data_IF_980879808166
#
_entry.id   IF_980879808166
#
_cell.length_a   1.000
_cell.length_b   1.000
_cell.length_c   1.000
_cell.angle_alpha   90.00
_cell.angle_beta   90.00
_cell.angle_gamma   90.00
#
_symmetry.space_group_name_H-M   'P 1'
#
loop_
_entity.id
_entity.type
_entity.pdbx_description
1 polymer ?
#
# COMPACT_ATOMS: atom_id res chain seq x y z
N UNK A 1 -56.65 -6.66 26.45
CA UNK A 1 -55.23 -6.80 27.45
C UNK A 1 -54.12 -6.54 26.72
N UNK A 2 -53.98 -5.01 26.85
CA UNK A 2 -52.52 -4.32 26.65
C UNK A 2 -52.16 -3.85 27.41
N UNK A 3 -50.83 -4.16 27.70
CA UNK A 3 -49.27 -3.81 28.35
C UNK A 3 -48.61 -3.57 27.55
N UNK A 4 -48.80 -2.02 27.94
CA UNK A 4 -48.13 -0.47 27.43
C UNK A 4 -46.44 -0.95 27.45
N UNK A 5 -45.46 -0.06 26.34
CA UNK A 5 -44.42 0.25 26.45
C UNK A 5 -44.08 1.44 27.50
N UNK A 6 -43.35 1.05 28.61
CA UNK A 6 -42.60 1.72 29.92
C UNK A 6 -40.98 1.77 29.51
N UNK A 7 -40.78 3.10 28.68
CA UNK A 7 -39.41 3.57 28.37
C UNK A 7 -38.86 4.46 29.84
N UNK A 8 -38.13 3.71 30.45
CA UNK A 8 -37.85 4.21 31.88
C UNK A 8 -36.36 5.13 31.37
N UNK A 9 -36.99 6.35 31.61
CA UNK A 9 -35.74 7.77 31.45
C UNK A 9 -34.34 7.84 32.01
N UNK A 10 -33.16 8.13 31.32
CA UNK A 10 -32.13 8.96 31.61
C UNK A 10 -32.15 9.79 32.56
N UNK A 11 -31.96 9.07 33.78
CA UNK A 11 -31.21 9.66 35.28
C UNK A 11 -30.30 10.56 35.18
N UNK A 12 -29.87 11.31 34.72
CA UNK A 12 -28.80 12.10 34.97
C UNK A 12 -28.57 12.73 36.24
N UNK A 13 -27.68 12.58 37.36
CA UNK A 13 -27.45 13.14 38.74
C UNK A 13 -27.08 14.14 38.47
N UNK A 14 -27.85 15.15 39.29
CA UNK A 14 -27.51 16.72 39.40
C UNK A 14 -25.92 17.25 39.97
N UNK A 15 -25.06 17.00 39.62
CA UNK A 15 -23.66 17.07 40.19
C UNK A 15 -23.89 18.83 41.05
N UNK A 16 -24.13 18.92 42.40
CA UNK A 16 -24.44 20.32 43.31
C UNK A 16 -22.79 20.29 43.02
N UNK A 17 -22.61 21.46 42.32
CA UNK A 17 -21.58 22.59 42.49
C UNK A 17 -21.38 23.52 43.13
N UNK A 18 -21.53 22.90 44.63
CA UNK A 18 -21.59 24.56 45.50
C UNK A 18 -19.57 24.92 45.66
N UNK A 19 -19.40 25.41 44.51
CA UNK A 19 -17.89 26.28 44.32
C UNK A 19 -18.16 27.56 45.19
N UNK A 20 -17.45 27.02 46.74
CA UNK A 20 -16.97 27.72 47.73
C UNK A 20 -15.92 28.46 47.28
N UNK A 21 -16.21 29.59 46.64
CA UNK A 21 -15.11 30.73 46.36
C UNK A 21 -15.26 31.54 48.01
N UNK A 22 -14.17 30.46 48.85
CA UNK A 22 -13.80 32.15 49.29
C UNK A 22 -13.27 33.22 49.05
N UNK A 23 -13.68 34.60 48.73
CA UNK A 23 -13.44 35.77 48.57
C UNK A 23 -12.99 35.80 49.69
N UNK A 24 -11.14 35.73 49.79
CA UNK A 24 -10.81 36.76 50.74
C UNK A 24 -10.05 37.90 50.16
N UNK A 25 -10.89 38.81 50.54
CA UNK A 25 -9.99 40.23 49.60
C UNK A 25 -9.08 41.03 50.51
N UNK A 26 -7.52 40.19 50.02
CA UNK A 26 -6.60 41.28 50.25
C UNK A 26 -5.66 41.31 49.26
N UNK A 27 -5.03 42.43 48.84
CA UNK A 27 -4.78 42.94 47.51
C UNK A 27 -3.12 42.01 47.51
N UNK A 28 -3.02 42.58 45.64
CA UNK A 28 -1.70 41.78 44.92
C UNK A 28 -2.27 41.04 44.16
N UNK A 29 -2.16 41.10 42.81
CA UNK A 29 -2.08 40.46 41.92
C UNK A 29 -2.37 38.55 41.62
N UNK A 30 -3.24 38.12 41.27
CA UNK A 30 -3.77 36.63 41.23
C UNK A 30 -3.13 35.90 40.37
N UNK A 31 -2.16 35.35 40.57
CA UNK A 31 -1.78 33.69 39.78
C UNK A 31 -2.77 32.66 40.16
N UNK A 32 -3.86 32.62 39.11
CA UNK A 32 -4.76 31.79 39.71
C UNK A 32 -3.81 30.31 39.66
N UNK A 33 -3.65 29.86 40.75
CA UNK A 33 -3.43 28.18 41.02
C UNK A 33 -4.28 26.67 40.98
N UNK A 34 -4.43 26.52 39.97
CA UNK A 34 -5.44 25.43 39.97
C UNK A 34 -4.59 23.79 40.71
N UNK A 35 -5.04 24.22 41.93
CA UNK A 35 -4.97 23.18 42.50
C UNK A 35 -5.73 21.24 42.14
N UNK A 36 -4.89 20.52 41.29
CA UNK A 36 -5.22 19.23 40.81
C UNK A 36 -6.39 19.03 41.96
N UNK A 37 -7.48 18.71 42.34
CA UNK A 37 -8.33 17.72 42.98
C UNK A 37 -8.08 16.66 42.93
N UNK A 38 -7.41 16.34 44.08
CA UNK A 38 -7.17 14.61 44.35
C UNK A 38 -7.85 14.09 44.49
N UNK A 39 -8.41 13.09 43.02
CA UNK A 39 -9.88 12.72 43.19
C UNK A 39 -9.83 11.15 44.05
N UNK A 40 -10.38 11.12 45.25
CA UNK A 40 -10.36 9.66 46.05
C UNK A 40 -10.79 8.90 45.09
N UNK A 41 -10.09 7.96 44.41
CA UNK A 41 -10.58 6.11 43.51
C UNK A 41 -11.10 5.44 44.77
N UNK A 42 -12.37 5.51 44.62
CA UNK A 42 -12.59 4.04 45.88
C UNK A 42 -11.81 2.80 45.30
N UNK A 43 -11.40 1.99 46.79
CA UNK A 43 -10.29 0.91 46.14
C UNK A 43 -11.19 -0.16 45.28
N UNK A 44 -12.51 0.00 45.23
CA UNK A 44 -13.00 -1.68 44.40
C UNK A 44 -12.95 -0.88 42.78
N UNK A 45 -12.60 0.34 42.47
CA UNK A 45 -12.39 0.90 41.36
C UNK A 45 -11.18 0.68 40.91
N UNK A 46 -10.28 0.75 41.91
CA UNK A 46 -8.93 0.46 41.44
C UNK A 46 -8.68 -1.06 40.65
N UNK A 47 -9.31 -2.11 41.54
CA UNK A 47 -9.45 -3.83 41.45
C UNK A 47 -10.31 -3.96 39.82
N UNK A 48 -11.48 -3.02 39.92
CA UNK A 48 -11.79 -3.13 38.22
C UNK A 48 -11.03 -2.45 37.66
N UNK A 49 -10.56 -1.79 37.46
CA UNK A 49 -9.75 -1.34 36.33
C UNK A 49 -8.10 -1.89 36.58
N UNK A 50 -7.57 -2.47 37.34
CA UNK A 50 -6.55 -3.95 37.01
C UNK A 50 -7.05 -4.95 36.64
N UNK A 51 -8.21 -5.22 36.98
CA UNK A 51 -8.75 -7.01 36.58
C UNK A 51 -8.98 -5.89 34.67
N UNK A 52 -9.70 -5.05 34.36
CA UNK A 52 -10.12 -4.69 33.00
C UNK A 52 -8.76 -4.68 32.27
N UNK A 53 -7.45 -3.65 33.10
CA UNK A 53 -6.07 -3.79 32.32
C UNK A 53 -5.62 -5.25 31.66
N UNK A 54 -5.63 -6.54 32.69
CA UNK A 54 -5.57 -7.43 33.02
C UNK A 54 -6.05 -8.35 31.47
N UNK A 55 -7.05 -8.00 31.37
CA UNK A 55 -8.15 -8.77 30.62
C UNK A 55 -7.58 -8.31 29.09
N UNK A 56 -7.54 -6.57 29.34
CA UNK A 56 -7.18 -5.84 27.65
C UNK A 56 -6.04 -6.54 27.32
N UNK A 57 -5.10 -6.59 28.45
CA UNK A 57 -3.50 -7.30 28.23
C UNK A 57 -3.80 -9.06 27.06
N UNK A 58 -4.63 -9.79 28.08
CA UNK A 58 -5.03 -10.86 27.07
C UNK A 58 -5.57 -10.50 25.60
N UNK A 59 -6.65 -9.65 25.93
CA UNK A 59 -7.24 -9.70 24.21
C UNK A 59 -5.97 -9.20 23.04
N UNK A 60 -5.35 -7.98 23.62
CA UNK A 60 -4.13 -7.66 22.77
C UNK A 60 -2.96 -8.76 22.34
N UNK A 61 -3.16 -9.85 23.13
CA UNK A 61 -1.94 -10.89 22.82
C UNK A 61 -2.70 -12.11 22.02
N UNK A 62 -3.80 -12.41 22.21
CA UNK A 62 -5.04 -12.76 21.89
C UNK A 62 -4.87 -12.65 19.76
N UNK A 63 -4.98 -11.17 19.95
CA UNK A 63 -5.10 -10.44 18.56
C UNK A 63 -3.56 -10.76 18.32
N UNK A 64 -2.44 -10.20 18.74
CA UNK A 64 -1.30 -10.86 17.99
C UNK A 64 -1.14 -12.20 17.72
N UNK A 65 -1.58 -12.91 18.48
CA UNK A 65 -1.63 -14.50 17.89
C UNK A 65 -2.33 -14.73 16.95
N UNK A 66 -3.57 -14.39 16.42
CA UNK A 66 -4.59 -14.72 15.69
C UNK A 66 -3.67 -14.24 14.32
N UNK A 67 -3.51 -13.01 14.41
CA UNK A 67 -2.50 -11.92 13.15
C UNK A 67 -1.34 -12.40 13.06
N UNK A 68 -0.77 -13.41 13.71
CA UNK A 68 0.48 -14.19 13.33
C UNK A 68 -0.20 -15.65 12.69
N UNK A 69 -0.99 -16.05 12.85
CA UNK A 69 -1.38 -17.14 12.74
C UNK A 69 -2.05 -16.92 10.79
N UNK A 70 -2.89 -15.85 11.22
CA UNK A 70 -3.63 -15.90 9.78
C UNK A 70 -2.61 -15.45 8.99
N UNK A 71 -0.88 -14.80 9.61
CA UNK A 71 -0.28 -14.18 8.41
C UNK A 71 0.37 -15.84 8.08
N UNK A 72 1.14 -16.51 8.79
CA UNK A 72 1.32 -17.94 8.46
C UNK A 72 0.43 -19.32 7.41
N UNK A 73 -0.61 -18.54 7.39
CA UNK A 73 -1.70 -19.67 6.62
C UNK A 73 -1.62 -19.19 5.13
N UNK A 74 -1.18 -18.33 4.99
CA UNK A 74 -0.92 -17.65 3.71
C UNK A 74 0.25 -18.01 3.02
N UNK A 75 -0.34 -18.50 1.81
CA UNK A 75 0.96 -19.14 0.83
C UNK A 75 1.46 -18.04 -0.05
N UNK A 76 3.25 -18.05 -0.36
CA UNK A 76 3.81 -16.96 -0.40
C UNK A 76 3.93 -17.13 -2.12
N UNK A 77 3.96 -17.97 -2.58
CA UNK A 77 3.75 -18.62 -4.12
C UNK A 77 2.16 -18.28 -4.83
N UNK A 78 1.37 -18.10 -3.87
CA UNK A 78 -0.55 -17.19 -4.24
C UNK A 78 0.15 -15.92 -4.14
N UNK A 79 0.63 -14.95 -3.30
CA UNK A 79 0.84 -13.95 -2.92
C UNK A 79 1.96 -13.75 -4.60
N UNK A 80 2.34 -14.29 -4.45
CA UNK A 80 3.50 -13.98 -6.10
C UNK A 80 2.61 -13.58 -7.35
N UNK A 81 2.00 -14.80 -7.63
CA UNK A 81 1.05 -15.52 -8.68
C UNK A 81 -0.61 -14.26 -8.55
N UNK A 82 -0.58 -13.39 -7.59
CA UNK A 82 -1.54 -12.74 -7.36
C UNK A 82 -0.98 -11.53 -7.37
N UNK A 83 -0.09 -10.91 -7.41
CA UNK A 83 1.41 -9.38 -8.15
C UNK A 83 1.08 -10.04 -9.35
N UNK A 84 1.20 -10.63 -10.00
CA UNK A 84 1.71 -10.96 -11.16
C UNK A 84 0.13 -10.55 -12.13
N UNK A 85 -0.63 -11.39 -11.74
CA UNK A 85 -1.98 -10.96 -11.93
C UNK A 85 -2.61 -9.62 -12.02
N UNK A 86 -1.94 -9.16 -10.97
CA UNK A 86 -2.26 -7.37 -11.22
C UNK A 86 -1.10 -6.52 -12.18
N UNK A 87 -0.38 -6.91 -12.36
CA UNK A 87 0.52 -6.38 -13.22
C UNK A 87 0.27 -6.53 -14.72
N UNK A 88 -0.03 -7.97 -15.27
CA UNK A 88 -0.67 -8.17 -16.36
C UNK A 88 -2.18 -7.55 -16.78
N UNK A 89 -2.84 -7.15 -15.56
CA UNK A 89 -3.87 -6.11 -15.74
C UNK A 89 -3.45 -4.61 -16.13
N UNK A 90 -2.68 -4.06 -15.33
CA UNK A 90 -2.03 -2.52 -15.34
C UNK A 90 -1.55 -2.83 -16.87
N UNK A 91 -0.35 -3.67 -17.37
CA UNK A 91 0.27 -3.45 -18.22
C UNK A 91 -0.17 -4.21 -19.50
N UNK A 92 -1.57 -4.61 -19.43
CA UNK A 92 -2.43 -5.25 -21.08
C UNK A 92 -2.99 -3.60 -21.80
N UNK A 93 -2.12 -3.70 -22.87
CA UNK A 93 -2.17 -2.89 -23.87
C UNK A 93 -3.30 -2.79 -24.82
N UNK A 94 -3.99 -4.15 -24.24
CA UNK A 94 -5.32 -4.54 -25.68
C UNK A 94 -6.59 -4.57 -24.94
N UNK A 95 -6.64 -4.50 -23.65
CA UNK A 95 -7.69 -3.93 -22.40
C UNK A 95 -7.37 -2.77 -21.57
N UNK A 96 -8.55 -1.82 -21.71
CA UNK A 96 -7.87 -0.48 -20.52
C UNK A 96 -8.33 -1.46 -19.58
N UNK A 97 -7.22 -1.24 -18.42
CA UNK A 97 -8.05 -1.67 -16.87
C UNK A 97 -9.22 -1.55 -16.39
N UNK A 98 -9.55 -2.46 -15.88
CA UNK A 98 -11.23 -2.12 -15.41
C UNK A 98 -11.45 -1.66 -14.41
N UNK A 99 -9.82 -0.97 -13.56
CA UNK A 99 -9.95 -0.86 -12.06
C UNK A 99 -9.03 0.92 -12.10
N UNK A 100 -8.81 1.77 -11.31
CA UNK A 100 -8.29 2.97 -11.32
C UNK A 100 -6.44 2.81 -11.08
N UNK A 101 -5.85 3.50 -11.96
CA UNK A 101 -4.44 2.99 -11.74
C UNK A 101 -3.71 3.17 -10.23
N UNK A 102 -4.42 3.43 -9.56
CA UNK A 102 -4.00 3.88 -8.05
C UNK A 102 -4.37 2.91 -7.43
N UNK A 103 -5.40 2.15 -7.60
CA UNK A 103 -5.79 1.02 -6.93
C UNK A 103 -5.09 0.26 -7.27
N UNK A 104 -4.74 -0.23 -7.80
CA UNK A 104 -3.57 -1.27 -8.57
C UNK A 104 -2.25 -1.35 -8.07
N UNK A 105 -1.43 -0.07 -7.77
CA UNK A 105 -0.54 0.13 -7.22
C UNK A 105 -0.48 0.18 -5.85
N UNK A 106 -2.11 0.74 -4.98
CA UNK A 106 -1.90 0.07 -3.56
C UNK A 106 -2.10 -1.51 -3.58
N UNK A 107 -2.75 -2.35 -4.40
CA UNK A 107 -2.89 -3.35 -3.77
C UNK A 107 -1.49 -4.47 -4.05
N UNK A 108 -0.86 -3.75 -4.93
CA UNK A 108 0.69 -3.89 -5.48
C UNK A 108 1.20 -3.95 -4.04
N UNK A 109 1.18 -2.52 -3.68
CA UNK A 109 1.87 -2.76 -2.38
C UNK A 109 1.65 -3.27 -1.13
N UNK A 110 0.60 -3.74 -1.01
CA UNK A 110 0.09 -4.72 0.12
C UNK A 110 0.27 -6.06 -0.52
N UNK A 111 0.37 -6.27 -1.32
CA UNK A 111 0.79 -8.06 -1.69
C UNK A 111 2.29 -7.81 -1.34
N UNK A 112 3.12 -7.01 -1.81
CA UNK A 112 4.88 -7.19 -1.67
C UNK A 112 4.75 -6.93 -0.14
N UNK A 113 4.28 -5.81 0.97
CA UNK A 113 4.42 -5.69 2.43
C UNK A 113 3.87 -7.04 2.67
N UNK A 114 3.35 -7.92 2.33
CA UNK A 114 2.54 -9.66 2.57
C UNK A 114 3.65 -10.29 2.89
N UNK A 115 4.29 -10.52 1.67
CA UNK A 115 4.94 -11.51 1.16
C UNK A 115 6.58 -11.24 2.12
N UNK A 116 6.63 -9.64 2.05
CA UNK A 116 8.72 -9.59 2.85
C UNK A 116 7.98 -10.27 4.14
N UNK A 117 6.56 -9.79 4.73
CA UNK A 117 6.65 -10.53 6.08
C UNK A 117 6.59 -11.93 5.96
N UNK A 118 5.86 -12.52 5.43
CA UNK A 118 5.93 -13.98 5.13
C UNK A 118 7.10 -14.54 5.01
N UNK A 119 8.00 -14.07 3.83
CA UNK A 119 9.38 -14.14 3.87
C UNK A 119 10.64 -14.18 5.08
N UNK A 120 10.30 -13.27 5.94
CA UNK A 120 11.12 -12.90 7.42
C UNK A 120 10.25 -13.67 8.12
N UNK A 121 9.65 -14.80 7.76
CA UNK A 121 9.00 -15.83 9.10
C UNK A 121 9.76 -16.87 8.63
N UNK A 122 10.07 -17.37 7.09
CA UNK A 122 10.94 -18.22 6.85
C UNK A 122 12.38 -17.98 6.46
N UNK A 123 12.79 -16.84 7.29
CA UNK A 123 14.37 -16.65 7.06
C UNK A 123 14.80 -17.46 8.56
N UNK A 124 13.91 -17.44 9.52
CA UNK A 124 14.33 -18.15 10.77
C UNK A 124 13.68 -19.58 11.21
N UNK A 125 12.71 -20.17 10.31
CA UNK A 125 11.96 -21.42 10.37
C UNK A 125 12.18 -22.04 9.45
N UNK A 126 12.82 -21.88 7.94
CA UNK A 126 13.21 -22.70 7.38
C UNK A 126 14.16 -22.02 5.75
N UNK A 127 15.55 -21.65 6.08
CA UNK A 127 16.12 -21.17 4.82
C UNK A 127 16.10 -21.99 3.48
N UNK A 128 16.05 -22.94 3.39
CA UNK A 128 16.09 -23.22 2.07
C UNK A 128 14.98 -22.96 1.34
N UNK A 129 13.66 -22.85 1.96
CA UNK A 129 12.21 -22.02 1.36
C UNK A 129 12.75 -20.92 1.40
N UNK A 130 13.14 -19.90 2.24
CA UNK A 130 13.66 -18.83 1.93
C UNK A 130 14.05 -18.49 0.83
N UNK A 131 14.92 -19.18 0.19
CA UNK A 131 16.20 -19.19 -0.58
C UNK A 131 15.24 -19.50 -2.27
N UNK A 132 14.51 -20.33 -1.95
CA UNK A 132 13.75 -20.45 -3.19
C UNK A 132 12.59 -19.61 -3.75
N UNK A 133 11.88 -19.08 -2.20
CA UNK A 133 11.04 -18.10 -2.64
C UNK A 133 11.89 -16.48 -2.94
N UNK A 134 13.11 -16.19 -2.53
CA UNK A 134 14.06 -15.26 -3.01
C UNK A 134 13.74 -15.55 -4.73
N UNK A 135 14.86 -16.62 -5.21
CA UNK A 135 14.25 -16.93 -6.71
C UNK A 135 13.35 -16.85 -7.37
N UNK A 136 12.14 -16.76 -7.03
CA UNK A 136 10.58 -16.80 -7.33
C UNK A 136 10.99 -15.60 -7.30
N UNK A 137 10.85 -14.22 -6.38
CA UNK A 137 10.59 -12.58 -6.42
C UNK A 137 11.40 -12.09 -7.37
N UNK A 138 13.06 -12.61 -7.49
CA UNK A 138 13.77 -12.45 -8.81
C UNK A 138 13.24 -12.55 -10.22
N UNK A 139 12.96 -13.54 -10.46
CA UNK A 139 12.24 -14.47 -11.24
C UNK A 139 10.66 -13.25 -11.58
N UNK A 140 10.23 -12.89 -10.73
CA UNK A 140 8.85 -12.15 -11.20
C UNK A 140 9.04 -10.79 -10.78
N UNK A 141 10.44 -10.50 -10.90
CA UNK A 141 10.57 -8.65 -11.04
C UNK A 141 11.20 -8.66 -12.36
N UNK A 142 11.63 -9.67 -12.63
CA UNK A 142 12.02 -9.73 -14.34
C UNK A 142 11.08 -9.65 -14.95
N UNK A 143 10.50 -10.48 -15.08
CA UNK A 143 8.90 -11.21 -15.82
C UNK A 143 8.22 -9.54 -15.91
N UNK A 144 8.21 -8.89 -14.66
CA UNK A 144 7.40 -7.68 -14.59
C UNK A 144 8.23 -6.28 -15.30
N UNK A 145 9.54 -6.16 -15.62
CA UNK A 145 10.04 -5.26 -16.04
C UNK A 145 10.03 -5.74 -17.12
N UNK A 146 10.10 -6.66 -17.80
CA UNK A 146 9.83 -6.95 -19.36
C UNK A 146 8.41 -6.35 -19.88
N UNK A 147 6.89 -6.74 -19.39
CA UNK A 147 6.01 -5.77 -19.26
C UNK A 147 5.92 -4.74 -19.26
N UNK A 148 6.63 -3.98 -18.33
CA UNK A 148 6.54 -2.16 -18.43
C UNK A 148 7.38 -2.13 -19.01
N UNK A 149 8.58 -2.41 -19.64
CA UNK A 149 9.01 -1.53 -20.69
C UNK A 149 8.87 -1.73 -22.04
N UNK A 150 7.83 -3.54 -22.32
CA UNK A 150 7.07 -3.52 -23.62
C UNK A 150 5.90 -2.61 -23.37
N UNK A 151 5.21 -2.20 -22.40
CA UNK A 151 3.48 -1.53 -22.43
C UNK A 151 3.96 0.01 -22.48
N UNK A 152 4.78 0.41 -22.04
CA UNK A 152 5.97 1.68 -22.44
C UNK A 152 5.89 1.99 -23.72
N UNK A 153 7.21 1.19 -24.68
CA UNK A 153 7.17 0.94 -25.89
C UNK A 153 6.36 1.45 -27.00
N UNK A 154 4.89 0.37 -26.73
CA UNK A 154 3.59 0.37 -27.54
C UNK A 154 3.02 2.00 -26.88
N UNK A 155 3.18 2.65 -25.57
CA UNK A 155 1.96 3.03 -25.83
C UNK A 155 3.11 4.97 -25.94
N UNK A 156 4.82 4.85 -26.12
CA UNK A 156 5.44 5.35 -26.88
C UNK A 156 5.10 5.80 -28.28
N UNK A 157 5.20 4.25 -29.08
CA UNK A 157 5.08 4.19 -30.32
C UNK A 157 3.86 4.69 -30.81
N UNK A 158 2.55 4.57 -29.86
CA UNK A 158 1.02 5.24 -30.25
C UNK A 158 1.31 6.99 -30.46
N UNK A 159 2.51 7.38 -29.37
CA UNK A 159 2.23 8.83 -29.03
C UNK A 159 3.21 9.41 -30.30
N UNK A 160 3.30 8.86 -30.66
CA UNK A 160 4.71 9.32 -31.90
C UNK A 160 3.91 9.54 -32.99
N UNK A 161 3.91 11.31 -33.46
CA UNK A 161 2.80 11.43 -34.34
C UNK A 161 3.98 11.64 -35.85
N UNK A 162 3.35 11.06 -36.82
CA UNK A 162 4.43 10.17 -37.84
C UNK A 162 4.88 11.36 -38.60
N UNK A 163 4.67 12.35 -38.79
CA UNK A 163 4.95 13.59 -39.39
C UNK A 163 6.20 13.92 -38.75
N UNK A 164 6.89 13.81 -37.75
CA UNK A 164 8.28 14.34 -36.62
C UNK A 164 9.29 13.01 -36.59
N UNK A 165 9.09 11.48 -37.52
CA UNK A 165 9.92 10.75 -37.48
C UNK A 165 10.96 11.43 -38.51
N UNK A 166 12.24 11.67 -38.15
CA UNK A 166 12.87 12.47 -39.15
C UNK A 166 13.24 11.35 -39.99
N UNK A 167 13.00 11.99 -41.15
CA UNK A 167 13.57 10.31 -42.50
C UNK A 167 14.97 10.73 -42.41
N UNK A 168 15.94 9.13 -42.35
CA UNK A 168 17.29 9.25 -42.10
C UNK A 168 17.77 9.96 -43.47
N UNK A 169 18.48 11.05 -43.07
CA UNK A 169 19.06 11.92 -43.83
C UNK A 169 20.53 10.99 -44.64
N UNK A 170 20.07 10.66 -45.84
CA UNK A 170 20.54 10.24 -46.75
C UNK A 170 21.88 11.20 -46.80
N UNK A 171 23.10 10.79 -45.96
CA UNK A 171 24.47 11.81 -46.37
C UNK A 171 25.18 10.92 -46.97
N UNK A 172 24.43 11.55 -48.46
CA UNK A 172 26.04 11.21 -49.57
C UNK A 172 27.17 11.91 -49.00
N UNK A 173 28.12 10.83 -49.03
CA UNK A 173 29.36 11.53 -48.82
C UNK A 173 29.52 12.68 -50.06
N UNK A 174 29.54 13.93 -49.63
CA UNK A 174 29.57 15.01 -51.12
C UNK A 174 31.66 14.72 -51.55
N UNK A 175 32.62 14.01 -50.66
CA UNK A 175 33.70 13.90 -51.02
C UNK A 175 33.85 12.55 -52.26
N UNK A 176 32.79 12.32 -52.90
CA UNK A 176 33.58 11.63 -54.00
C UNK A 176 33.61 12.48 -55.20
N UNK A 177 34.12 13.77 -55.34
CA UNK A 177 34.33 14.07 -56.87
C UNK A 177 35.82 13.10 -57.42
N UNK A 178 35.29 12.14 -58.11
CA UNK A 178 36.22 11.34 -58.99
C UNK A 178 35.90 9.85 -58.57
N UNK A 179 34.97 9.19 -59.00
CA UNK A 179 35.31 7.58 -59.72
C UNK A 179 34.53 7.30 -60.61
N UNK A 180 34.84 7.28 -61.31
CA UNK A 180 34.85 6.44 -62.94
C UNK A 180 33.31 5.93 -62.80
N UNK A 181 32.46 6.30 -64.05
CA UNK A 181 31.32 5.68 -64.61
C UNK A 181 32.11 3.93 -64.99
N UNK A 182 29.94 3.19 -64.80
CA UNK A 182 29.82 1.50 -65.43
C UNK A 182 29.20 1.99 -65.65
N UNK A 183 28.42 1.86 -66.86
CA UNK A 183 27.40 1.32 -67.25
C UNK A 183 26.70 0.00 -67.29
N UNK A 184 26.11 -0.23 -66.03
CA UNK A 184 25.29 -1.85 -66.12
C UNK A 184 24.38 -2.00 -67.26
N UNK A 185 24.44 -2.97 -68.43
CA UNK A 185 23.35 -2.41 -69.24
C UNK A 185 22.32 -4.42 -68.17
N UNK A 186 20.74 -3.50 -67.73
CA UNK A 186 20.08 -3.78 -67.17
C UNK A 186 19.10 -4.80 -68.70
N UNK A 187 19.14 -5.66 -69.62
CA UNK A 187 18.43 -6.55 -70.54
C UNK A 187 17.49 -6.75 -69.68
N UNK A 188 15.79 -6.43 -69.62
CA UNK A 188 14.75 -6.96 -69.28
C UNK A 188 14.42 -7.78 -70.92
N UNK A 189 14.15 -9.55 -70.76
CA UNK A 189 13.24 -10.02 -71.54
C UNK A 189 12.02 -9.89 -71.39
N UNK A 190 11.28 -9.37 -72.10
CA UNK A 190 10.24 -9.65 -72.79
C UNK A 190 9.38 -10.71 -73.24
N UNK A 191 8.77 -11.91 -72.51
CA UNK A 191 7.63 -12.08 -73.23
C UNK A 191 7.02 -13.66 -72.26
#
# INVERSE_FOLDING_TARGET
MSCDLDIVGTGLPPVSHQIFVKLQFSGLGKRIQYNEPHYYTHPYETDRKEARKKELKKNKKQRQMVRAAVLKGKDPIQLISEMEKIDQMEYNVLQPPPLNEKVLKDKRKKLKETLERVMSMYDKDDPDKWSELKRMEVEYEKRRQILVTYAESVRHAQSVQVDDIPLPSLQFPTDAMGFIGSPCPLTFPSS
#
